data_IF_802987939496
#
_entry.id   IF_802987939496
#
_cell.length_a   1.000
_cell.length_b   1.000
_cell.length_c   1.000
_cell.angle_alpha   90.00
_cell.angle_beta   90.00
_cell.angle_gamma   90.00
#
_symmetry.space_group_name_H-M   'P 1'
#
loop_
_entity.id
_entity.type
_entity.pdbx_description
1 polymer ?
#
# COMPACT_ATOMS: atom_id res chain seq x y z
N UNK A 1 -1.20 9.47 20.52
CA UNK A 1 -2.80 9.51 20.92
C UNK A 1 -3.63 9.11 19.54
N UNK A 2 -4.19 8.11 19.85
CA UNK A 2 -5.49 7.72 18.31
C UNK A 2 -6.49 8.64 18.55
N UNK A 3 -6.70 9.18 17.39
CA UNK A 3 -7.80 10.29 16.88
C UNK A 3 -9.15 9.35 16.64
N UNK A 4 -9.93 9.56 16.73
CA UNK A 4 -11.65 9.26 16.48
C UNK A 4 -12.02 10.18 15.92
N UNK A 5 -12.49 9.72 14.39
CA UNK A 5 -12.61 10.51 13.22
C UNK A 5 -14.14 10.97 13.40
N UNK A 6 -14.63 12.18 13.09
CA UNK A 6 -16.19 12.40 13.61
C UNK A 6 -16.82 12.17 11.88
N UNK A 7 -18.16 11.61 12.06
CA UNK A 7 -18.19 12.21 10.40
C UNK A 7 -18.11 13.04 9.09
N UNK A 8 -18.04 14.12 9.76
CA UNK A 8 -17.38 15.28 8.51
C UNK A 8 -15.99 14.91 8.10
N UNK A 9 -15.00 14.76 9.16
CA UNK A 9 -13.68 14.26 8.97
C UNK A 9 -13.62 13.09 7.74
N UNK A 10 -14.25 11.71 8.37
CA UNK A 10 -14.71 10.56 7.70
C UNK A 10 -14.83 10.94 6.35
N UNK A 11 -16.01 11.70 5.74
CA UNK A 11 -16.00 12.46 4.62
C UNK A 11 -14.84 13.19 3.67
N UNK A 12 -14.27 13.63 4.33
CA UNK A 12 -13.04 14.48 3.70
C UNK A 12 -12.30 13.90 3.88
N UNK A 13 -11.85 12.57 4.21
CA UNK A 13 -10.75 11.49 4.14
C UNK A 13 -10.82 10.77 2.89
N UNK A 14 -12.62 10.43 2.47
CA UNK A 14 -13.07 9.84 1.75
C UNK A 14 -12.99 10.55 0.37
N UNK A 15 -12.95 12.09 0.61
CA UNK A 15 -12.23 12.38 -1.15
C UNK A 15 -11.15 12.37 -1.51
N UNK A 16 -10.06 12.21 -0.21
CA UNK A 16 -8.75 12.28 -0.95
C UNK A 16 -8.53 10.81 -1.48
N UNK A 17 -9.18 9.92 -0.29
CA UNK A 17 -9.02 8.20 -0.71
C UNK A 17 -9.63 8.23 -2.27
N UNK A 18 -10.50 8.70 -2.46
CA UNK A 18 -11.44 8.52 -4.39
C UNK A 18 -10.47 9.30 -4.95
N UNK A 19 -9.53 10.63 -4.77
CA UNK A 19 -8.51 10.95 -5.84
C UNK A 19 -7.74 9.75 -6.10
N UNK A 20 -7.04 9.05 -5.09
CA UNK A 20 -6.16 8.27 -4.82
C UNK A 20 -6.47 6.89 -5.68
N UNK A 21 -7.47 6.34 -5.30
CA UNK A 21 -8.18 5.19 -6.22
C UNK A 21 -8.51 5.37 -7.43
N UNK A 22 -8.92 6.69 -7.98
CA UNK A 22 -8.86 7.13 -9.34
C UNK A 22 -7.78 7.48 -10.32
N UNK A 23 -6.58 7.99 -9.06
CA UNK A 23 -5.00 7.96 -9.82
C UNK A 23 -4.59 6.54 -9.94
N UNK A 24 -4.85 5.90 -9.30
CA UNK A 24 -3.92 4.58 -9.73
C UNK A 24 -5.53 3.77 -10.84
N UNK A 25 -6.73 3.91 -10.92
CA UNK A 25 -7.19 3.25 -11.98
C UNK A 25 -6.90 4.22 -13.49
N UNK A 26 -6.51 5.35 -13.47
CA UNK A 26 -5.66 6.36 -14.52
C UNK A 26 -4.27 5.28 -15.03
N UNK A 27 -3.46 5.33 -13.77
CA UNK A 27 -2.39 4.50 -14.33
C UNK A 27 -2.75 3.28 -14.88
N UNK A 28 -3.46 2.38 -14.15
CA UNK A 28 -4.10 0.89 -14.78
C UNK A 28 -4.06 0.92 -16.39
N UNK A 29 -4.58 1.85 -17.08
CA UNK A 29 -4.77 2.19 -18.23
C UNK A 29 -3.51 2.11 -19.45
N UNK A 30 -2.47 2.83 -18.51
CA UNK A 30 -1.29 2.99 -19.39
C UNK A 30 -0.06 1.97 -18.86
N UNK A 31 -0.17 1.56 -17.91
CA UNK A 31 0.87 0.24 -17.71
C UNK A 31 0.93 -0.54 -18.51
N UNK A 32 2.36 -0.77 -18.94
CA UNK A 32 2.65 -2.02 -19.72
C UNK A 32 3.64 -1.62 -19.96
N UNK A 33 4.43 -2.95 -20.90
CA UNK A 33 5.95 -2.82 -21.43
C UNK A 33 6.23 -1.67 -22.38
N UNK A 34 7.54 -1.15 -21.48
CA UNK A 34 8.08 0.17 -22.31
C UNK A 34 8.06 1.71 -21.30
N UNK A 35 6.75 1.66 -20.94
CA UNK A 35 6.64 2.54 -20.32
C UNK A 35 7.58 2.58 -18.32
N UNK A 36 7.88 4.16 -18.33
CA UNK A 36 9.23 4.02 -17.14
C UNK A 36 7.95 4.73 -15.84
N UNK A 37 8.48 4.66 -14.55
CA UNK A 37 8.21 4.94 -13.18
C UNK A 37 8.24 5.88 -13.58
N UNK A 38 9.12 7.10 -13.68
CA UNK A 38 8.67 8.22 -13.96
C UNK A 38 7.79 8.70 -14.32
N UNK A 39 7.22 8.36 -15.46
CA UNK A 39 5.97 8.48 -16.48
C UNK A 39 5.19 8.04 -15.78
N UNK A 40 4.97 7.26 -14.82
CA UNK A 40 3.67 7.35 -14.07
C UNK A 40 3.47 8.19 -12.90
N UNK A 41 4.82 8.30 -12.18
CA UNK A 41 4.55 9.38 -11.12
C UNK A 41 4.19 10.69 -11.43
N UNK A 42 5.03 11.26 -13.05
CA UNK A 42 4.18 12.47 -13.54
C UNK A 42 3.26 12.52 -13.32
N UNK A 43 2.46 11.46 -14.43
CA UNK A 43 0.73 11.58 -14.93
C UNK A 43 0.21 11.20 -13.31
N UNK A 44 0.41 10.59 -12.27
CA UNK A 44 0.29 10.82 -10.95
C UNK A 44 -0.08 12.63 -10.65
N UNK A 45 1.12 12.98 -10.57
CA UNK A 45 1.38 14.34 -9.80
C UNK A 45 0.52 15.32 -10.83
N UNK A 46 0.06 14.78 -11.78
CA UNK A 46 -0.59 15.84 -12.73
C UNK A 46 -1.92 16.13 -12.06
N UNK A 47 -2.49 14.77 -12.49
CA UNK A 47 -3.80 14.34 -11.91
C UNK A 47 -4.19 14.67 -10.73
N UNK A 48 -3.80 14.13 -9.68
CA UNK A 48 -3.61 14.79 -8.14
C UNK A 48 -3.96 16.50 -8.39
N UNK A 49 -2.93 17.17 -8.71
CA UNK A 49 -3.05 18.79 -8.62
C UNK A 49 -4.53 19.19 -9.47
N UNK A 50 -5.08 18.34 -10.50
CA UNK A 50 -5.86 18.27 -11.57
C UNK A 50 -7.30 18.69 -10.90
N UNK A 51 -7.05 17.53 -9.66
CA UNK A 51 -8.38 17.06 -8.60
C UNK A 51 -8.41 18.57 -7.47
N UNK A 52 -7.75 19.59 -7.21
CA UNK A 52 -7.67 20.37 -6.33
C UNK A 52 -6.79 20.00 -5.21
N UNK A 53 -5.56 18.61 -5.30
CA UNK A 53 -5.23 18.15 -3.78
C UNK A 53 -3.73 18.11 -4.27
N UNK A 54 -3.13 17.77 -3.54
CA UNK A 54 -1.38 17.59 -3.19
C UNK A 54 -0.95 16.33 -3.03
N UNK A 55 -0.07 16.20 -3.54
CA UNK A 55 0.56 14.55 -3.45
C UNK A 55 1.05 14.27 -2.13
N UNK A 56 0.22 13.42 -2.06
CA UNK A 56 0.63 12.67 -0.18
C UNK A 56 2.06 12.63 0.35
N UNK A 57 2.92 12.12 -0.91
CA UNK A 57 4.29 11.27 -0.84
C UNK A 57 5.36 12.57 -0.83
N UNK A 58 5.19 13.30 -1.57
CA UNK A 58 6.26 14.32 -2.68
C UNK A 58 6.73 14.87 -1.12
N UNK A 59 7.94 15.07 -0.93
CA UNK A 59 8.70 16.16 0.30
C UNK A 59 8.06 15.19 1.72
N UNK A 60 7.42 14.04 1.96
CA UNK A 60 6.75 13.83 3.46
C UNK A 60 8.55 12.98 3.70
N UNK A 61 8.89 13.50 4.71
CA UNK A 61 9.88 12.87 5.17
C UNK A 61 11.11 13.13 4.21
N UNK A 62 10.88 13.95 3.09
CA UNK A 62 12.56 14.29 1.99
C UNK A 62 12.16 12.91 1.00
N UNK A 63 10.95 12.43 0.62
CA UNK A 63 10.64 11.54 -0.15
C UNK A 63 10.53 12.25 -1.41
N UNK A 64 11.26 11.92 -2.49
CA UNK A 64 11.26 12.98 -3.71
C UNK A 64 10.71 12.72 -4.94
N UNK A 65 9.41 11.48 -4.95
CA UNK A 65 8.32 11.72 -5.67
C UNK A 65 6.78 11.68 -5.72
N UNK A 66 6.67 11.51 -6.20
CA UNK A 66 4.96 11.37 -5.90
C UNK A 66 3.88 10.06 -5.74
N UNK A 67 4.85 9.08 -6.37
CA UNK A 67 4.52 7.65 -5.74
C UNK A 67 5.41 7.23 -5.30
N UNK A 68 5.22 6.10 -4.38
CA UNK A 68 6.29 5.17 -4.28
C UNK A 68 6.34 3.96 -5.56
N UNK A 69 6.64 3.43 -5.96
CA UNK A 69 6.78 2.39 -7.36
C UNK A 69 7.92 2.01 -6.96
N UNK A 70 7.59 0.50 -6.42
CA UNK A 70 8.25 -0.71 -6.24
C UNK A 70 7.86 -1.52 -7.55
N UNK A 71 9.46 -2.46 -8.06
CA UNK A 71 8.96 -3.54 -9.24
C UNK A 71 9.98 -4.67 -9.01
N UNK A 72 9.28 -5.62 -8.74
CA UNK A 72 9.21 -7.20 -8.40
C UNK A 72 9.74 -7.62 -7.55
N UNK A 73 11.27 -7.54 -6.64
CA UNK A 73 11.29 -7.66 -5.92
C UNK A 73 11.79 -6.68 -4.71
N UNK A 74 11.39 -5.17 -5.35
CA UNK A 74 11.09 -3.84 -4.48
C UNK A 74 9.73 -4.32 -3.50
N UNK A 75 9.55 -3.95 -2.43
CA UNK A 75 8.55 -3.86 -1.34
C UNK A 75 7.90 -2.87 -1.60
N UNK A 76 8.06 -1.63 -1.28
CA UNK A 76 7.89 -0.35 -0.66
C UNK A 76 8.86 0.65 -1.16
N UNK A 77 8.50 1.72 -0.75
CA UNK A 77 9.46 2.80 -0.79
C UNK A 77 10.33 3.38 -2.46
N UNK A 78 9.77 1.97 -2.96
CA UNK A 78 11.43 2.80 -4.18
C UNK A 78 10.89 3.94 -5.11
N UNK A 79 12.07 4.89 -5.55
CA UNK A 79 11.70 5.68 -6.24
C UNK A 79 11.69 5.63 -7.59
N UNK A 80 10.62 6.37 -7.99
CA UNK A 80 10.12 6.05 -9.31
C UNK A 80 11.50 7.04 -10.68
N UNK A 81 11.90 5.68 -11.27
CA UNK A 81 13.34 5.77 -12.17
C UNK A 81 12.84 5.72 -13.37
N UNK A 82 14.18 6.35 -14.34
CA UNK A 82 13.82 6.11 -16.06
C UNK A 82 13.95 4.34 -16.71
N UNK A 83 14.14 3.47 -16.05
CA UNK A 83 14.11 2.21 -16.85
C UNK A 83 13.02 1.60 -17.33
N UNK A 84 12.53 1.50 -18.62
CA UNK A 84 11.20 1.05 -19.06
C UNK A 84 10.57 -0.45 -18.19
N UNK A 85 10.21 -0.19 -17.90
CA UNK A 85 8.92 -1.72 -17.62
C UNK A 85 9.38 -2.61 -18.80
N UNK A 86 9.42 -4.32 -18.56
CA UNK A 86 9.36 -5.27 -19.36
C UNK A 86 8.29 -5.85 -19.27
N UNK A 87 7.86 -6.69 -19.94
CA UNK A 87 6.93 -7.83 -20.35
C UNK A 87 7.19 -8.84 -18.89
N UNK A 88 6.23 -9.44 -17.79
CA UNK A 88 6.62 -10.31 -17.13
C UNK A 88 6.62 -9.91 -15.38
N UNK A 89 7.32 -7.92 -15.73
CA UNK A 89 7.50 -7.86 -14.59
C UNK A 89 6.11 -7.35 -13.87
N UNK A 90 6.20 -6.66 -12.58
CA UNK A 90 4.99 -6.56 -11.61
C UNK A 90 5.36 -5.25 -10.83
N UNK A 91 4.66 -4.08 -10.79
CA UNK A 91 4.48 -3.06 -9.98
C UNK A 91 3.98 -2.90 -9.24
N UNK A 92 4.48 -2.48 -7.82
CA UNK A 92 3.21 -2.23 -6.53
C UNK A 92 3.54 -0.66 -6.55
N UNK A 93 2.40 -0.11 -7.39
CA UNK A 93 2.34 1.46 -7.44
C UNK A 93 1.45 1.78 -5.70
N UNK A 94 2.09 2.85 -4.73
CA UNK A 94 1.60 3.43 -3.51
C UNK A 94 1.62 5.16 -4.03
N UNK A 95 0.22 5.65 -3.31
CA UNK A 95 -0.21 6.73 -3.79
C UNK A 95 -0.61 7.02 -3.05
N UNK A 96 -0.66 9.00 -2.24
CA UNK A 96 -1.34 9.10 -1.35
C UNK A 96 -1.32 10.49 -2.39
N UNK A 97 -2.85 11.23 -1.52
CA UNK A 97 -3.15 12.36 -1.75
C UNK A 97 -3.43 13.21 -0.20
N UNK A 98 -3.51 14.43 -0.28
CA UNK A 98 -3.74 15.37 0.21
C UNK A 98 -5.05 16.37 0.13
N UNK A 99 -5.86 16.71 0.37
CA UNK A 99 -6.79 17.86 -0.09
C UNK A 99 -7.99 17.75 1.23
N UNK A 100 -8.37 19.50 1.49
CA UNK A 100 -8.76 19.99 2.88
C UNK A 100 -8.17 19.71 3.93
N UNK A 101 -6.73 19.55 4.08
CA UNK A 101 -6.06 18.74 4.98
C UNK A 101 -6.05 17.90 5.81
N UNK A 102 -6.73 16.48 4.70
CA UNK A 102 -7.03 15.08 4.94
C UNK A 102 -6.36 13.93 4.12
N UNK A 103 -5.16 13.25 4.32
CA UNK A 103 -5.11 12.31 3.67
C UNK A 103 -5.72 11.01 3.27
N UNK A 104 -5.29 10.37 1.61
CA UNK A 104 -6.08 9.48 1.54
C UNK A 104 -4.75 8.10 1.02
N UNK A 105 -4.77 7.00 1.06
CA UNK A 105 -3.26 6.22 1.04
C UNK A 105 -4.33 4.95 0.56
N UNK A 106 -3.41 4.68 -0.95
CA UNK A 106 -4.11 3.16 -1.26
C UNK A 106 -2.75 2.94 -2.12
N UNK A 107 -2.38 1.45 -2.50
CA UNK A 107 -1.73 0.70 -2.96
C UNK A 107 -1.81 -0.72 -4.01
N UNK A 108 -1.36 -0.70 -5.30
CA UNK A 108 -2.05 -1.57 -5.68
C UNK A 108 -0.78 -2.14 -6.48
N UNK A 109 -0.85 -3.78 -6.93
CA UNK A 109 0.56 -4.60 -7.49
C UNK A 109 -0.29 -4.52 -8.95
N UNK A 110 0.22 -4.29 -10.38
CA UNK A 110 -0.23 -4.43 -11.72
C UNK A 110 0.80 -5.43 -11.80
N UNK A 111 0.32 -6.40 -13.16
CA UNK A 111 1.09 -7.24 -13.60
C UNK A 111 1.24 -6.27 -14.90
N UNK A 112 2.83 -6.51 -15.15
CA UNK A 112 3.03 -5.82 -16.72
C UNK A 112 2.84 -6.79 -18.16
N UNK A 113 2.14 -6.63 -18.38
CA UNK A 113 2.13 -8.15 -20.08
C UNK A 113 2.13 -9.32 -19.21
N UNK A 114 2.51 -10.14 -19.54
CA UNK A 114 2.07 -11.09 -19.30
C UNK A 114 3.39 -11.96 -17.86
N UNK A 115 2.32 -12.21 -16.95
CA UNK A 115 3.27 -13.00 -15.77
C UNK A 115 2.90 -14.35 -15.22
N UNK A 116 4.35 -15.18 -14.67
CA UNK A 116 3.93 -16.22 -14.19
C UNK A 116 2.68 -17.10 -13.48
N UNK A 117 2.40 -17.74 -13.05
CA UNK A 117 1.41 -18.51 -12.67
C UNK A 117 1.39 -18.20 -11.14
N UNK A 118 2.66 -18.34 -11.03
CA UNK A 118 2.84 -17.92 -9.18
C UNK A 118 2.97 -16.70 -9.11
N UNK A 119 3.30 -16.18 -9.92
CA UNK A 119 3.11 -14.34 -9.49
C UNK A 119 1.38 -14.21 -10.03
N UNK A 120 0.45 -14.74 -10.57
CA UNK A 120 -0.78 -14.18 -10.69
C UNK A 120 -0.82 -15.03 -9.17
N UNK A 121 -0.71 -15.74 -9.04
CA UNK A 121 -1.01 -16.31 -7.65
C UNK A 121 -0.80 -15.59 -5.87
N UNK A 122 0.26 -15.14 -6.33
CA UNK A 122 1.09 -14.07 -5.37
C UNK A 122 -0.09 -13.03 -4.92
N UNK A 123 0.04 -12.45 -6.41
CA UNK A 123 -1.02 -11.05 -6.28
C UNK A 123 -2.57 -11.08 -5.98
N UNK A 124 -2.91 -12.06 -6.09
CA UNK A 124 -4.31 -12.94 -5.56
C UNK A 124 -4.12 -13.16 -4.49
N UNK A 125 -3.21 -13.65 -3.84
CA UNK A 125 -3.30 -13.86 -2.40
C UNK A 125 -3.33 -13.08 -1.55
N UNK A 126 -2.21 -11.82 -1.91
CA UNK A 126 -1.96 -10.40 -1.32
C UNK A 126 -3.49 -9.76 -1.32
N UNK A 127 -4.02 -9.61 -2.58
CA UNK A 127 -5.34 -8.58 -2.47
C UNK A 127 -5.99 -9.68 -1.39
N UNK A 128 -6.43 -10.78 -2.02
CA UNK A 128 -7.62 -11.60 -0.79
C UNK A 128 -7.14 -11.08 0.42
N UNK A 129 -5.97 -11.09 1.09
CA UNK A 129 -5.19 -11.08 2.46
C UNK A 129 -5.53 -9.24 2.93
N UNK A 130 -5.44 -8.39 2.04
CA UNK A 130 -6.31 -7.35 2.45
C UNK A 130 -7.76 -7.36 2.68
N UNK A 131 -8.71 -7.92 1.75
CA UNK A 131 -10.19 -7.85 2.31
C UNK A 131 -10.34 -8.70 3.34
N UNK A 132 -9.58 -9.62 3.90
CA UNK A 132 -9.66 -10.45 4.86
C UNK A 132 -9.48 -9.99 6.17
N UNK A 133 -8.07 -9.02 6.25
CA UNK A 133 -7.95 -7.77 6.85
C UNK A 133 -9.15 -6.92 7.22
N UNK A 134 -9.90 -6.29 5.83
CA UNK A 134 -10.76 -5.36 6.26
C UNK A 134 -11.89 -5.99 6.57
N UNK A 135 -12.32 -6.99 6.63
CA UNK A 135 -13.02 -7.83 7.18
C UNK A 135 -13.31 -7.75 8.78
N UNK A 136 -12.04 -7.61 9.49
CA UNK A 136 -12.02 -7.23 10.50
C UNK A 136 -12.21 -6.28 11.64
N UNK A 137 -12.08 -5.44 10.17
CA UNK A 137 -12.76 -3.72 10.82
C UNK A 137 -14.03 -3.82 11.27
N UNK A 138 -14.34 -4.27 12.46
CA UNK A 138 -15.65 -3.81 13.45
C UNK A 138 -15.29 -4.07 14.48
N UNK A 139 -16.38 -3.08 14.59
CA UNK A 139 -16.49 -2.45 16.06
C UNK A 139 -16.42 -3.43 17.44
N UNK A 140 -15.52 -3.60 18.12
CA UNK A 140 -15.54 -4.35 19.79
C UNK A 140 -14.50 -5.67 19.08
N UNK A 141 -14.08 -5.76 17.64
CA UNK A 141 -12.46 -6.47 17.45
C UNK A 141 -11.52 -5.89 17.79
N UNK A 142 -10.32 -6.07 17.48
CA UNK A 142 -9.32 -5.76 17.85
C UNK A 142 -8.31 -5.90 16.68
N UNK A 143 -7.15 -5.22 16.41
CA UNK A 143 -5.92 -4.71 15.64
C UNK A 143 -5.36 -6.23 15.15
N UNK A 144 -4.82 -7.00 16.07
CA UNK A 144 -4.81 -8.17 16.43
C UNK A 144 -5.70 -8.80 15.64
N UNK A 145 -6.58 -9.13 15.27
CA UNK A 145 -7.67 -9.63 14.49
C UNK A 145 -7.54 -9.69 12.93
N UNK A 146 -7.21 -8.54 12.64
CA UNK A 146 -6.53 -8.05 11.08
C UNK A 146 -5.42 -8.22 10.92
N UNK A 147 -4.16 -8.22 11.36
CA UNK A 147 -3.02 -9.15 11.13
C UNK A 147 -2.77 -10.25 11.22
N UNK A 148 -3.99 -11.34 12.58
CA UNK A 148 -4.22 -12.39 11.80
C UNK A 148 -4.82 -12.87 10.83
N UNK A 149 -5.84 -12.66 10.27
CA UNK A 149 -6.52 -12.70 9.10
C UNK A 149 -5.32 -12.27 7.90
N UNK A 150 -4.83 -11.67 7.69
CA UNK A 150 -3.90 -11.56 6.67
C UNK A 150 -3.07 -12.83 6.77
N UNK A 151 -1.77 -12.26 8.07
CA UNK A 151 -0.76 -14.05 7.91
C UNK A 151 -1.43 -14.76 7.57
N UNK A 152 -2.17 -15.45 8.44
CA UNK A 152 -2.90 -16.55 8.05
C UNK A 152 -3.71 -17.17 6.53
N UNK A 153 -4.16 -16.04 6.16
CA UNK A 153 -4.19 -16.19 4.28
C UNK A 153 -2.76 -16.56 3.98
N UNK A 154 -1.91 -15.56 3.72
CA UNK A 154 -0.83 -15.61 3.28
C UNK A 154 -0.13 -16.97 3.46
N UNK A 155 0.39 -17.38 4.78
CA UNK A 155 1.14 -18.27 5.33
C UNK A 155 0.54 -19.46 4.81
N UNK A 156 -0.71 -19.95 5.24
CA UNK A 156 -1.28 -20.74 4.33
C UNK A 156 -1.09 -21.11 2.84
N UNK A 157 -0.81 -20.19 2.37
CA UNK A 157 -0.32 -20.63 0.71
C UNK A 157 0.84 -20.04 0.79
N UNK A 158 2.10 -20.30 1.39
CA UNK A 158 3.64 -20.61 1.60
C UNK A 158 3.99 -19.40 1.50
N UNK A 159 3.35 -17.88 1.58
CA UNK A 159 4.24 -16.77 1.12
C UNK A 159 4.74 -16.43 2.71
N UNK A 160 5.76 -15.69 2.15
CA UNK A 160 5.81 -14.42 3.32
C UNK A 160 5.31 -13.49 3.56
N UNK A 161 5.23 -13.22 5.13
CA UNK A 161 4.34 -11.61 5.77
C UNK A 161 5.48 -11.74 6.33
N UNK A 162 5.35 -9.82 5.87
CA UNK A 162 6.43 -8.68 6.35
C UNK A 162 5.86 -8.82 7.72
N UNK A 163 7.44 -8.35 8.52
CA UNK A 163 6.40 -7.99 9.78
C UNK A 163 7.53 -6.68 10.25
N UNK A 164 8.37 -5.68 9.18
CA UNK A 164 9.30 -4.55 9.64
C UNK A 164 8.35 -3.59 9.21
N UNK A 165 7.29 -3.60 8.32
CA UNK A 165 6.27 -2.54 8.19
C UNK A 165 5.45 -2.72 8.23
N UNK A 166 4.36 -2.29 8.58
CA UNK A 166 2.84 -1.83 9.36
C UNK A 166 1.88 -0.86 8.90
N UNK A 167 0.68 -1.30 9.21
CA UNK A 167 -0.55 -0.37 8.54
C UNK A 167 -0.93 0.38 9.45
N UNK A 168 -1.38 1.58 9.28
CA UNK A 168 -0.95 2.77 10.46
C UNK A 168 -2.64 3.29 10.29
N UNK A 169 -2.75 4.49 11.50
CA UNK A 169 -3.63 5.25 11.33
C UNK A 169 -3.36 6.30 10.75
N UNK A 170 -4.85 6.76 10.12
CA UNK A 170 -4.73 7.64 8.90
C UNK A 170 -5.37 9.13 9.20
N UNK A 171 -5.51 10.32 8.29
CA UNK A 171 -6.02 11.21 8.83
C UNK A 171 -5.56 12.56 8.52
N UNK A 172 -5.29 13.58 9.31
CA UNK A 172 -4.74 15.23 9.11
C UNK A 172 -3.56 14.77 8.71
N UNK A 173 -2.74 13.85 9.54
CA UNK A 173 -1.25 13.26 9.07
C UNK A 173 -1.63 11.78 8.44
N UNK A 174 -0.66 11.73 7.23
CA UNK A 174 -0.15 10.20 6.29
C UNK A 174 -0.59 9.10 7.79
N UNK A 175 0.47 9.55 8.85
CA UNK A 175 1.23 8.34 9.73
C UNK A 175 0.56 8.66 11.33
N UNK A 176 -1.01 8.36 11.43
CA UNK A 176 -1.35 7.89 12.59
C UNK A 176 -1.26 6.70 13.97
N UNK A 177 -1.18 7.21 14.95
CA UNK A 177 -1.81 5.90 15.44
C UNK A 177 -3.09 5.11 15.61
N UNK A 178 -3.53 3.90 15.59
CA UNK A 178 -2.26 2.84 15.91
C UNK A 178 -1.45 2.34 15.05
N UNK A 179 -0.24 1.53 15.02
CA UNK A 179 0.44 0.98 14.30
C UNK A 179 -0.69 -0.36 13.68
N UNK A 180 -0.78 -1.25 12.39
CA UNK A 180 -1.65 -1.83 12.18
C UNK A 180 -0.79 -2.72 11.40
N UNK A 181 -0.14 -4.37 12.19
CA UNK A 181 0.84 -5.00 11.79
C UNK A 181 0.23 -6.24 10.75
N UNK A 182 0.69 -6.28 9.95
CA UNK A 182 -0.26 -7.55 8.93
C UNK A 182 0.20 -9.01 9.48
N UNK A 183 0.68 -9.08 10.58
CA UNK A 183 0.42 -10.39 11.30
C UNK A 183 -0.32 -9.75 12.82
N UNK A 184 -0.64 -11.02 13.72
CA UNK A 184 -1.00 -10.71 15.20
C UNK A 184 -1.42 -12.00 15.58
N UNK A 185 -2.52 -12.21 16.38
CA UNK A 185 -2.99 -12.96 17.72
C UNK A 185 -4.11 -12.58 17.54
N UNK A 186 -5.52 -13.63 17.14
CA UNK A 186 -6.63 -13.12 17.35
C UNK A 186 -6.97 -12.68 18.83
N UNK A 187 -7.77 -11.33 19.10
CA UNK A 187 -8.49 -10.83 20.33
C UNK A 187 -7.00 -9.92 21.06
N UNK A 188 -6.28 -9.89 20.50
CA UNK A 188 -4.62 -8.81 21.20
C UNK A 188 -4.98 -7.57 20.39
N UNK A 189 -4.15 -6.33 20.91
CA UNK A 189 -3.99 -5.20 20.46
C UNK A 189 -5.05 -4.35 20.51
N UNK A 190 -4.75 -3.02 20.52
CA UNK A 190 -6.31 -2.02 20.65
C UNK A 190 -7.68 -2.64 20.37
N UNK A 191 -8.34 -1.91 20.69
CA UNK A 191 -9.77 -2.37 20.68
C UNK A 191 -10.57 -1.50 19.38
N UNK A 192 -11.04 -1.94 18.27
CA UNK A 192 -11.60 -1.07 17.19
C UNK A 192 -12.78 -0.38 18.14
N UNK A 193 -12.89 1.24 17.35
CA UNK A 193 -14.22 1.73 18.45
C UNK A 193 -14.59 2.75 16.68
N UNK A 194 -15.81 2.77 16.84
CA UNK A 194 -16.11 3.84 15.98
C UNK A 194 -15.23 5.16 16.05
N UNK A 195 -15.14 5.44 14.27
CA UNK A 195 -14.04 7.16 13.98
C UNK A 195 -12.93 6.29 13.75
N UNK A 196 -12.85 5.40 14.43
CA UNK A 196 -11.33 4.71 13.78
C UNK A 196 -11.29 4.54 12.22
N UNK A 197 -9.85 5.26 11.64
CA UNK A 197 -9.61 5.20 9.97
C UNK A 197 -8.01 4.45 10.18
N UNK A 198 -7.86 3.42 9.12
CA UNK A 198 -7.09 2.73 9.24
C UNK A 198 -6.61 2.70 7.72
N UNK A 199 -5.17 2.82 7.25
CA UNK A 199 -4.65 1.70 6.10
C UNK A 199 -4.38 0.38 6.88
N UNK A 200 -4.75 -0.31 5.94
CA UNK A 200 -4.47 -1.89 6.01
C UNK A 200 -3.49 -2.32 4.65
N UNK A 201 -2.56 -2.55 4.95
CA UNK A 201 -1.52 -2.94 3.69
C UNK A 201 -0.29 -3.83 3.68
N UNK A 202 -1.06 -5.24 3.48
CA UNK A 202 -0.57 -6.38 3.55
C UNK A 202 0.19 -6.47 2.45
N UNK A 203 2.17 -6.48 2.74
CA UNK A 203 3.15 -6.54 1.96
C UNK A 203 3.40 -8.34 2.29
N UNK A 204 3.22 -9.03 1.13
CA UNK A 204 3.41 -10.49 0.67
C UNK A 204 4.72 -10.42 -0.17
N UNK A 205 5.32 -11.77 0.70
CA UNK A 205 6.82 -12.00 -0.43
C UNK A 205 6.62 -13.56 -0.82
N UNK A 206 6.96 -13.39 -2.68
CA UNK A 206 6.91 -15.03 -3.17
C UNK A 206 7.81 -15.87 -1.93
N UNK A 207 8.91 -15.18 -1.58
CA UNK A 207 10.10 -15.80 -0.64
C UNK A 207 9.74 -15.71 0.95
N UNK A 208 11.27 -15.29 1.04
CA UNK A 208 11.22 -15.46 2.91
C UNK A 208 10.49 -14.04 3.34
N UNK A 209 10.06 -13.97 4.25
CA UNK A 209 10.33 -12.70 4.85
C UNK A 209 10.58 -11.47 5.38
N UNK A 210 11.69 -12.06 4.89
CA UNK A 210 13.10 -10.62 5.69
C UNK A 210 13.24 -9.78 4.34
N UNK A 211 13.59 -8.73 4.53
CA UNK A 211 13.58 -7.44 3.68
C UNK A 211 15.03 -6.81 4.11
N UNK A 212 15.34 -5.97 3.34
CA UNK A 212 16.43 -5.32 3.31
C UNK A 212 16.01 -3.63 2.60
N UNK A 213 16.76 -2.52 3.36
CA UNK A 213 16.69 -1.47 2.71
C UNK A 213 17.80 -1.29 2.20
N UNK A 214 17.65 -0.82 0.82
CA UNK A 214 18.74 0.06 -0.30
C UNK A 214 19.40 1.36 0.36
N UNK A 215 20.69 1.37 -0.18
CA UNK A 215 21.73 2.12 -0.08
C UNK A 215 21.14 3.60 -0.44
N UNK A 216 20.15 3.87 -1.44
CA UNK A 216 18.95 4.93 -1.49
C UNK A 216 18.45 5.96 -0.29
N UNK A 217 18.52 4.57 1.18
CA UNK A 217 17.79 5.14 2.13
C UNK A 217 16.34 5.11 2.11
N UNK A 218 15.38 4.35 1.07
CA UNK A 218 14.46 4.39 0.98
C UNK A 218 13.97 3.17 0.17
N UNK A 219 14.46 2.26 -0.63
CA UNK A 219 13.65 1.23 -1.24
C UNK A 219 14.05 -0.04 -0.67
N UNK A 220 13.04 -0.69 -0.06
CA UNK A 220 12.92 -1.82 0.85
C UNK A 220 12.82 -2.94 0.11
N UNK A 221 13.62 -3.95 -0.48
CA UNK A 221 13.75 -4.77 -0.80
C UNK A 221 13.41 -6.50 -0.42
N UNK A 222 12.80 -7.58 -0.66
CA UNK A 222 12.92 -9.16 -0.88
C UNK A 222 14.83 -8.99 0.01
N UNK A 223 15.10 -10.21 0.75
CA UNK A 223 16.20 -10.15 0.98
C UNK A 223 16.74 -12.10 0.39
N UNK A 224 15.76 -12.33 -0.21
CA UNK A 224 16.01 -13.45 -1.34
C UNK A 224 15.68 -13.30 -2.67
N UNK A 225 15.57 -11.88 -2.99
CA UNK A 225 15.50 -11.08 -4.90
C UNK A 225 14.19 -11.61 -5.10
N UNK A 226 14.00 -12.55 -4.47
CA UNK A 226 11.97 -12.86 -5.12
C UNK A 226 11.03 -11.88 -4.95
N UNK A 227 9.93 -11.86 -6.17
CA UNK A 227 8.89 -10.65 -6.15
C UNK A 227 7.99 -10.38 -4.49
N UNK A 228 7.54 -9.33 -4.61
CA UNK A 228 6.88 -9.00 -3.44
C UNK A 228 5.49 -7.93 -4.13
N UNK A 229 4.42 -8.67 -3.22
CA UNK A 229 3.19 -7.75 -3.99
C UNK A 229 2.35 -6.81 -2.54
N UNK A 230 2.16 -5.49 -3.05
CA UNK A 230 0.89 -4.59 -1.79
C UNK A 230 0.41 -4.17 -2.51
N UNK A 231 -0.72 -4.29 -1.49
CA UNK A 231 -1.99 -3.93 -1.86
C UNK A 231 -2.87 -3.49 -0.04
N UNK A 232 -3.51 -2.03 -0.48
CA UNK A 232 -3.55 -1.22 0.29
C UNK A 232 -4.71 -0.42 0.08
N UNK A 233 -6.07 -0.20 0.99
CA UNK A 233 -6.89 0.56 1.30
C UNK A 233 -6.70 1.46 2.71
N UNK A 234 -7.30 2.28 2.22
CA UNK A 234 -7.97 3.13 3.92
C UNK A 234 -9.13 3.50 4.10
#
# INVERSE_FOLDING_TARGET
>A
MIHYKNKEEIELIKESALIVSRTLGILAEIIQPGISPKTLDKKAGEYIRDQGALPGFLGLYDFPATLCISVNEQVVHGIPGDKPLVDGDIISVDCGALKNNYYGDHAFTFAVGEISDDIKKLLRITKESLYLGIEQMVVGKRIGDIGYAVQHHAEKNRFGVIRQLVGHGIGKKMHEAPEVPNFGKRGSGRKIKEGLVLAIEPMVNLGTKNVIQLADGWTIVTADRKPSAHFEHN
#
